data_IF_491502709594
#
_entry.id   IF_491502709594
#
_cell.length_a   1.000
_cell.length_b   1.000
_cell.length_c   1.000
_cell.angle_alpha   90.00
_cell.angle_beta   90.00
_cell.angle_gamma   90.00
#
_symmetry.space_group_name_H-M   'P 1'
#
loop_
_entity.id
_entity.type
_entity.pdbx_description
1 polymer ?
#
# COMPACT_ATOMS: atom_id res chain seq x y z
N UNK A 1 -0.76 16.20 -4.11
CA UNK A 1 -1.06 15.25 -5.94
C UNK A 1 -0.45 13.80 -5.31
N UNK A 2 -1.38 12.90 -5.12
CA UNK A 2 -1.04 11.67 -4.64
C UNK A 2 0.14 11.06 -5.68
N UNK A 3 0.69 9.77 -5.35
CA UNK A 3 2.18 9.87 -6.62
C UNK A 3 2.12 7.61 -6.21
N UNK A 4 2.26 7.34 -7.24
CA UNK A 4 2.42 5.74 -6.64
C UNK A 4 3.64 5.36 -7.28
N UNK A 5 4.65 4.87 -6.92
CA UNK A 5 6.19 4.03 -7.53
C UNK A 5 5.55 2.79 -7.40
N UNK A 6 5.80 1.95 -8.45
CA UNK A 6 5.91 0.72 -7.90
C UNK A 6 6.81 -1.09 -9.02
N UNK A 7 7.61 -1.15 -8.18
CA UNK A 7 8.82 -2.06 -8.34
C UNK A 7 8.99 -3.42 -7.80
N UNK A 8 9.48 -4.38 -9.17
CA UNK A 8 9.84 -5.58 -8.33
C UNK A 8 11.17 -5.51 -8.76
N UNK A 9 12.15 -4.98 -8.31
CA UNK A 9 13.71 -4.51 -8.42
C UNK A 9 13.95 -4.36 -7.24
N UNK A 10 13.72 -4.15 -6.16
CA UNK A 10 14.44 -3.54 -4.56
C UNK A 10 15.36 -4.44 -4.09
N UNK A 11 16.26 -4.02 -4.40
CA UNK A 11 17.81 -4.69 -4.03
C UNK A 11 17.56 -4.86 -2.60
N UNK A 12 17.02 -3.73 -1.57
CA UNK A 12 17.71 -4.30 -0.15
C UNK A 12 16.32 -4.97 0.39
N UNK A 13 15.33 -5.67 -0.08
CA UNK A 13 14.22 -6.35 0.58
C UNK A 13 12.79 -5.36 0.14
N UNK A 14 11.65 -6.20 1.08
CA UNK A 14 9.75 -5.41 0.31
C UNK A 14 9.70 -4.09 1.27
N UNK A 15 9.52 -3.02 0.16
CA UNK A 15 9.91 -1.75 -0.12
C UNK A 15 8.31 -1.28 -0.15
N UNK A 16 7.30 -1.03 1.08
CA UNK A 16 5.83 -0.32 0.72
C UNK A 16 6.01 0.88 2.35
N UNK A 17 5.95 1.93 1.64
CA UNK A 17 5.53 2.93 2.03
C UNK A 17 4.18 3.77 1.79
N UNK A 18 4.34 4.98 2.73
CA UNK A 18 2.92 5.87 2.73
C UNK A 18 3.67 6.73 3.49
N UNK A 19 3.33 8.19 2.24
CA UNK A 19 3.53 9.42 3.18
C UNK A 19 2.62 10.50 2.48
N UNK A 20 2.26 10.97 3.48
CA UNK A 20 1.06 11.73 3.62
C UNK A 20 1.05 13.59 4.10
N UNK A 21 0.82 13.71 3.28
CA UNK A 21 1.99 15.66 3.25
C UNK A 21 0.41 16.26 3.09
N UNK A 22 -0.24 17.59 4.29
CA UNK A 22 -0.78 17.78 4.51
C UNK A 22 -0.06 19.47 4.98
N UNK A 23 -1.26 20.39 4.95
CA UNK A 23 -1.15 22.07 5.41
C UNK A 23 0.17 22.19 6.39
N UNK A 24 0.01 21.40 7.55
CA UNK A 24 0.74 21.87 8.49
C UNK A 24 1.52 20.81 8.96
N UNK A 25 2.38 20.05 8.15
CA UNK A 25 3.09 18.45 7.91
C UNK A 25 2.37 17.51 7.36
N UNK A 26 3.69 16.36 7.61
CA UNK A 26 3.76 15.14 7.16
C UNK A 26 4.19 14.28 7.80
N UNK A 27 3.16 13.13 7.22
CA UNK A 27 3.83 11.90 8.01
C UNK A 27 3.59 10.63 6.86
N UNK A 28 4.95 9.61 7.50
CA UNK A 28 5.63 8.95 7.12
C UNK A 28 5.61 7.19 7.76
N UNK A 29 4.78 6.29 6.61
CA UNK A 29 4.49 5.05 7.17
C UNK A 29 5.53 4.39 6.48
N UNK A 30 6.62 3.72 7.38
CA UNK A 30 7.76 2.82 6.54
C UNK A 30 8.46 3.40 5.37
N UNK A 31 8.38 5.07 5.31
CA UNK A 31 9.67 5.09 4.18
C UNK A 31 11.14 5.25 4.47
N UNK A 32 11.46 4.34 5.57
CA UNK A 32 12.63 3.33 5.84
C UNK A 32 12.30 2.15 6.50
N UNK A 33 12.31 0.89 5.82
CA UNK A 33 11.75 -0.13 5.95
C UNK A 33 12.97 -0.81 7.07
N UNK A 34 12.08 -0.94 8.43
CA UNK A 34 13.14 -1.77 8.87
C UNK A 34 12.27 -3.11 9.14
N UNK A 35 12.93 -4.29 9.45
CA UNK A 35 12.92 -5.65 10.15
C UNK A 35 12.32 -5.44 11.36
N UNK A 36 13.05 -5.24 12.63
CA UNK A 36 13.08 -4.88 14.10
C UNK A 36 13.77 -3.71 14.61
N UNK A 37 13.72 -3.50 16.10
CA UNK A 37 14.51 -2.65 16.42
C UNK A 37 16.22 -2.74 16.73
N UNK A 38 16.76 -3.27 16.37
CA UNK A 38 18.17 -3.94 15.98
C UNK A 38 18.50 -3.25 14.79
N UNK A 39 20.07 -2.85 15.52
CA UNK A 39 20.92 -1.87 14.45
C UNK A 39 21.70 -2.02 14.56
N UNK A 40 22.60 -2.91 13.49
CA UNK A 40 23.70 -3.24 13.38
C UNK A 40 25.02 -2.38 13.26
N UNK A 41 26.24 -1.72 14.15
CA UNK A 41 26.88 -0.85 13.96
C UNK A 41 28.89 -1.67 13.79
N UNK A 42 29.20 -1.46 12.90
CA UNK A 42 30.63 -2.33 12.02
C UNK A 42 31.20 -0.93 11.64
N UNK A 43 32.32 -1.37 10.63
CA UNK A 43 33.12 -0.85 9.91
C UNK A 43 32.41 -0.24 8.32
N UNK A 44 30.86 -0.76 8.21
CA UNK A 44 29.96 -0.61 6.92
C UNK A 44 29.55 0.41 7.42
N UNK A 45 29.37 1.29 8.92
CA UNK A 45 28.48 2.01 9.43
C UNK A 45 27.33 1.25 10.57
N UNK A 46 26.45 2.69 10.32
CA UNK A 46 25.09 1.66 10.89
C UNK A 46 24.10 1.23 9.99
N UNK A 47 23.61 -0.22 10.43
CA UNK A 47 22.48 -0.21 9.19
C UNK A 47 21.60 -1.47 10.16
N UNK A 48 20.71 -1.37 9.55
CA UNK A 48 19.45 -2.40 9.81
C UNK A 48 18.89 -3.54 8.82
N UNK A 49 18.29 -4.41 9.50
CA UNK A 49 17.83 -5.81 8.14
C UNK A 49 16.59 -4.91 7.68
N UNK A 50 15.91 -5.40 6.37
CA UNK A 50 14.85 -5.06 5.58
C UNK A 50 13.93 -6.93 5.50
N UNK A 51 12.59 -6.71 5.78
CA UNK A 51 11.74 -7.80 5.71
C UNK A 51 11.83 -7.78 3.72
N UNK A 52 12.13 -9.19 3.46
CA UNK A 52 12.42 -9.79 2.48
C UNK A 52 11.11 -9.90 1.70
N UNK A 53 9.96 -9.73 1.93
CA UNK A 53 8.85 -10.92 1.49
C UNK A 53 7.70 -9.97 2.34
N UNK A 54 6.65 -9.79 1.36
CA UNK A 54 5.51 -9.43 1.82
C UNK A 54 5.01 -9.46 2.94
N UNK A 55 5.15 -10.86 3.10
CA UNK A 55 3.83 -11.38 4.14
C UNK A 55 4.89 -11.25 5.31
N UNK A 56 6.02 -11.14 5.57
CA UNK A 56 6.92 -10.77 7.11
C UNK A 56 6.69 -9.22 7.59
N UNK A 57 5.88 -8.23 6.38
CA UNK A 57 5.79 -6.66 6.97
C UNK A 57 4.32 -7.05 7.35
N UNK A 58 3.43 -7.68 6.78
CA UNK A 58 1.95 -7.64 6.80
C UNK A 58 1.37 -9.00 7.78
N UNK A 59 1.96 -9.70 8.19
CA UNK A 59 1.37 -10.90 9.01
C UNK A 59 0.34 -10.83 10.24
N UNK A 60 0.57 -9.74 10.66
CA UNK A 60 -0.83 -9.01 11.67
C UNK A 60 -2.25 -8.67 11.04
N UNK A 61 -1.17 -7.79 9.56
CA UNK A 61 -2.55 -7.24 9.05
C UNK A 61 -3.58 -8.61 8.43
N UNK A 62 -2.79 -9.26 7.86
CA UNK A 62 -3.72 -10.90 7.38
C UNK A 62 -4.27 -11.31 8.61
N UNK A 63 -3.49 -11.73 9.65
CA UNK A 63 -4.22 -12.17 11.08
C UNK A 63 -5.63 -11.71 11.09
N UNK A 64 -5.51 -10.79 11.44
CA UNK A 64 -6.37 -9.11 12.01
C UNK A 64 -7.83 -9.65 10.58
N UNK A 65 -7.31 -9.03 9.22
CA UNK A 65 -8.44 -9.33 8.66
C UNK A 65 -9.19 -10.51 8.15
N UNK A 66 -8.37 -11.61 9.25
CA UNK A 66 -8.91 -12.98 8.32
C UNK A 66 -9.74 -13.31 9.97
N UNK A 67 -9.19 -12.98 10.82
CA UNK A 67 -10.28 -12.58 12.28
C UNK A 67 -11.31 -12.20 12.19
N UNK A 68 -11.33 -10.56 11.72
CA UNK A 68 -12.54 -9.81 11.47
C UNK A 68 -13.68 -10.26 10.56
N UNK A 69 -12.94 -11.19 9.19
CA UNK A 69 -13.82 -12.12 8.72
C UNK A 69 -14.86 -13.08 8.91
N UNK A 70 -14.03 -13.91 9.79
CA UNK A 70 -14.57 -14.99 11.06
C UNK A 70 -15.75 -14.18 11.61
N UNK A 71 -15.31 -13.19 12.76
CA UNK A 71 -16.03 -12.96 13.33
C UNK A 71 -17.54 -11.62 12.71
N UNK A 72 -17.38 -11.52 11.30
CA UNK A 72 -18.38 -10.83 10.93
C UNK A 72 -19.50 -11.84 10.64
N UNK A 73 -19.11 -13.11 9.83
CA UNK A 73 -19.84 -14.26 9.96
C UNK A 73 -20.98 -14.70 11.45
N UNK A 74 -19.73 -15.00 12.14
CA UNK A 74 -20.06 -15.51 13.18
C UNK A 74 -21.05 -14.89 14.51
N UNK A 75 -20.84 -13.55 14.66
CA UNK A 75 -21.88 -12.79 14.66
C UNK A 75 -22.43 -11.88 13.94
N UNK A 76 -23.00 -11.96 12.97
CA UNK A 76 -23.33 -11.39 12.16
C UNK A 76 -23.34 -9.78 12.36
N UNK A 77 -22.40 -9.83 11.75
CA UNK A 77 -21.59 -8.12 11.55
C UNK A 77 -21.64 -7.32 10.05
N UNK A 78 -21.82 -6.09 10.13
CA UNK A 78 -21.26 -6.04 8.60
C UNK A 78 -19.41 -6.18 8.66
N UNK A 79 -19.17 -6.29 7.52
CA UNK A 79 -17.59 -6.60 6.98
C UNK A 79 -16.84 -4.94 6.85
N UNK A 80 -15.66 -4.78 7.04
CA UNK A 80 -15.09 -2.92 6.97
C UNK A 80 -15.09 -2.67 5.92
N UNK A 81 -15.24 -3.60 4.79
CA UNK A 81 -14.64 -2.72 3.35
C UNK A 81 -16.00 -3.59 2.48
N UNK A 82 -16.72 -2.18 1.77
CA UNK A 82 -17.95 -2.37 1.00
C UNK A 82 -17.11 -2.80 -0.39
N UNK A 83 -18.04 -3.78 -1.39
CA UNK A 83 -17.71 -4.11 -2.42
C UNK A 83 -17.67 -2.86 -3.08
N UNK A 84 -18.12 -1.99 -3.13
CA UNK A 84 -17.98 -0.30 -4.04
C UNK A 84 -16.63 0.38 -4.08
N UNK A 85 -15.83 -0.53 -2.94
CA UNK A 85 -13.94 0.41 -2.80
C UNK A 85 -13.40 -0.56 -3.48
N UNK A 86 -13.98 -1.84 -4.12
CA UNK A 86 -13.11 -2.73 -4.85
C UNK A 86 -12.83 -2.27 -6.05
N UNK A 87 -14.56 -1.98 -6.59
CA UNK A 87 -14.93 -1.52 -8.01
C UNK A 87 -14.08 -0.48 -8.32
N UNK A 88 -13.85 0.40 -7.26
CA UNK A 88 -13.34 1.59 -7.53
C UNK A 88 -11.75 1.34 -7.46
N UNK A 89 -11.25 0.40 -6.98
CA UNK A 89 -9.64 0.15 -7.01
C UNK A 89 -9.22 -0.36 -8.64
N UNK A 90 -10.11 -1.32 -8.69
CA UNK A 90 -10.49 -1.31 -10.53
C UNK A 90 -10.15 -0.86 -11.69
N UNK A 91 -10.88 0.04 -11.26
CA UNK A 91 -11.12 1.35 -12.71
C UNK A 91 -9.97 2.34 -12.51
N UNK A 92 -9.43 2.24 -11.30
CA UNK A 92 -8.40 3.21 -10.75
C UNK A 92 -7.01 2.33 -11.94
N UNK A 93 -6.55 1.14 -11.11
CA UNK A 93 -5.76 -0.06 -11.68
C UNK A 93 -5.84 0.03 -12.74
N UNK A 94 -7.04 -0.31 -13.40
CA UNK A 94 -7.23 -0.02 -14.92
C UNK A 94 -6.41 1.14 -15.68
N UNK A 95 -7.02 2.19 -15.44
CA UNK A 95 -6.71 3.49 -16.16
C UNK A 95 -5.29 3.87 -15.92
N UNK A 96 -4.35 3.72 -14.57
CA UNK A 96 -3.13 4.01 -14.67
C UNK A 96 -2.46 2.95 -15.63
N UNK A 97 -2.89 1.35 -16.15
CA UNK A 97 -2.01 0.45 -16.83
C UNK A 97 -2.50 1.52 -18.56
N UNK A 98 -3.72 1.77 -18.44
CA UNK A 98 -4.22 2.22 -19.74
C UNK A 98 -2.95 3.04 -20.38
N UNK A 99 -3.27 4.07 -19.56
CA UNK A 99 -2.18 5.19 -19.71
C UNK A 99 -0.72 5.08 -19.66
N UNK A 100 0.24 3.78 -18.94
CA UNK A 100 1.17 3.34 -18.92
C UNK A 100 1.18 2.81 -20.75
N UNK A 101 0.21 1.76 -20.95
CA UNK A 101 0.84 1.63 -22.48
C UNK A 101 0.14 2.57 -23.50
N UNK A 102 -0.65 3.52 -23.15
CA UNK A 102 -0.40 4.35 -24.26
C UNK A 102 -0.09 5.97 -24.31
N UNK A 103 0.46 6.24 -23.11
CA UNK A 103 1.00 7.60 -22.84
C UNK A 103 -0.11 8.60 -22.76
N UNK A 104 -1.39 8.32 -22.88
CA UNK A 104 -2.30 9.36 -22.70
C UNK A 104 -3.16 9.03 -21.41
N UNK A 105 -3.41 10.39 -20.76
CA UNK A 105 -3.95 10.56 -19.15
C UNK A 105 -5.44 10.11 -19.17
N UNK A 106 -5.85 9.58 -18.57
CA UNK A 106 -7.65 9.08 -18.05
C UNK A 106 -7.67 9.76 -17.40
N UNK A 107 -8.81 10.48 -17.64
CA UNK A 107 -9.82 11.69 -16.54
C UNK A 107 -10.48 11.16 -16.30
N UNK A 108 -11.15 11.54 -14.80
CA UNK A 108 -12.51 10.68 -13.98
C UNK A 108 -13.04 12.27 -13.62
N UNK A 109 -14.25 12.28 -13.69
CA UNK A 109 -15.14 12.96 -13.45
C UNK A 109 -15.52 13.00 -11.76
N UNK A 110 -16.27 13.95 -10.85
CA UNK A 110 -16.36 14.07 -9.76
C UNK A 110 -17.11 12.98 -9.18
N UNK A 111 -17.96 12.35 -9.92
CA UNK A 111 -18.64 11.12 -9.90
C UNK A 111 -17.82 9.72 -10.18
N UNK A 112 -16.21 9.76 -10.25
CA UNK A 112 -15.93 8.67 -10.92
C UNK A 112 -16.06 7.77 -11.67
N UNK A 113 -16.31 8.84 -12.48
CA UNK A 113 -16.90 7.88 -14.35
C UNK A 113 -15.61 8.31 -14.94
N UNK A 114 -15.47 7.46 -16.02
CA UNK A 114 -13.99 8.48 -17.06
C UNK A 114 -14.74 9.50 -18.32
N UNK A 115 -13.63 10.03 -18.49
CA UNK A 115 -14.51 11.26 -19.27
C UNK A 115 -13.80 11.19 -20.59
N UNK A 116 -14.38 10.95 -21.87
CA UNK A 116 -14.15 10.24 -22.96
C UNK A 116 -13.10 11.29 -23.64
#
# INVERSE_FOLDING_TARGET
>A
MPYFYCSRTQAHGHDVCTEITGTHGKLMVNVVPQQNNVVLADKLGMRHEVQLEYWQRFEDAFALEANEFVEAIVKNKELPLKLETGITVMKIGQALQKALLTGEVTRFNESGEILN
#
